data_IF_247261945406
#
_entry.id   IF_247261945406
#
_cell.length_a   1.000
_cell.length_b   1.000
_cell.length_c   1.000
_cell.angle_alpha   90.00
_cell.angle_beta   90.00
_cell.angle_gamma   90.00
#
_symmetry.space_group_name_H-M   'P 1'
#
loop_
_entity.id
_entity.type
_entity.pdbx_description
1 polymer ?
#
# COMPACT_ATOMS: atom_id res chain seq x y z
N UNK A 1 60.75 14.02 -27.54
CA UNK A 1 60.65 14.66 -28.90
C UNK A 1 59.84 15.05 -30.38
N UNK A 2 60.12 13.95 -30.79
CA UNK A 2 59.01 14.28 -31.97
C UNK A 2 57.34 14.28 -31.66
N UNK A 3 57.06 13.64 -30.95
CA UNK A 3 55.59 13.91 -30.49
C UNK A 3 55.50 14.92 -29.59
N UNK A 4 56.35 15.72 -28.76
CA UNK A 4 56.43 16.84 -28.31
C UNK A 4 56.51 18.45 -29.25
N UNK A 5 57.59 18.25 -30.43
CA UNK A 5 57.50 18.51 -31.68
C UNK A 5 56.14 19.28 -32.50
N UNK A 6 55.64 17.76 -32.51
CA UNK A 6 53.88 17.92 -33.52
C UNK A 6 53.21 18.56 -32.51
N UNK A 7 52.99 18.64 -31.27
CA UNK A 7 52.14 18.94 -30.65
C UNK A 7 52.26 20.46 -30.36
N UNK A 8 53.54 20.93 -30.02
CA UNK A 8 53.80 22.12 -30.21
C UNK A 8 53.59 22.74 -31.70
N UNK A 9 53.67 22.38 -32.84
CA UNK A 9 53.70 23.06 -34.17
C UNK A 9 52.46 22.67 -34.20
N UNK A 10 51.19 22.05 -33.76
CA UNK A 10 49.94 22.40 -33.72
C UNK A 10 49.24 23.40 -32.86
N UNK A 11 49.65 23.54 -31.69
CA UNK A 11 49.17 24.33 -30.79
C UNK A 11 49.28 25.96 -31.21
N UNK A 12 50.64 25.94 -31.98
CA UNK A 12 51.71 26.92 -33.13
C UNK A 12 50.35 27.67 -34.20
N UNK A 13 49.96 26.54 -34.99
CA UNK A 13 48.95 26.70 -35.79
C UNK A 13 47.81 26.84 -35.79
N UNK A 14 47.48 26.38 -34.55
CA UNK A 14 45.93 26.56 -33.69
C UNK A 14 45.91 28.44 -33.65
N UNK A 15 46.84 28.88 -32.89
CA UNK A 15 46.97 29.81 -32.36
C UNK A 15 47.43 31.12 -33.77
N UNK A 16 47.76 30.60 -34.78
CA UNK A 16 47.99 31.40 -36.04
C UNK A 16 46.81 31.79 -36.67
N UNK A 17 45.69 30.64 -36.32
CA UNK A 17 44.65 30.37 -37.54
C UNK A 17 43.23 31.85 -36.71
N UNK A 18 43.60 32.30 -35.47
CA UNK A 18 43.47 33.16 -34.67
C UNK A 18 43.30 34.40 -34.39
N UNK A 19 42.80 35.36 -34.86
CA UNK A 19 42.91 36.67 -34.37
C UNK A 19 41.92 37.34 -33.04
N UNK A 20 41.36 36.83 -32.49
CA UNK A 20 40.60 37.22 -30.84
C UNK A 20 40.28 36.32 -30.58
N UNK A 21 40.02 34.98 -30.61
CA UNK A 21 39.76 33.33 -29.68
C UNK A 21 40.20 33.02 -30.23
N UNK A 22 41.18 31.69 -29.57
CA UNK A 22 41.62 30.18 -29.59
C UNK A 22 40.41 29.23 -29.28
N UNK A 23 39.85 29.14 -30.63
CA UNK A 23 38.17 27.90 -30.86
C UNK A 23 39.29 26.57 -31.16
N UNK A 24 39.07 25.59 -30.64
CA UNK A 24 39.78 24.10 -31.26
C UNK A 24 38.66 23.66 -32.09
N UNK A 25 39.18 23.40 -33.26
CA UNK A 25 37.79 22.65 -33.70
C UNK A 25 37.75 21.45 -33.40
N UNK A 26 36.87 20.42 -34.12
CA UNK A 26 36.62 19.22 -34.01
C UNK A 26 37.83 17.77 -34.47
N UNK A 27 38.58 18.50 -35.02
CA UNK A 27 39.40 17.89 -35.68
C UNK A 27 41.43 17.91 -34.75
N UNK A 28 41.43 19.49 -34.50
CA UNK A 28 41.84 19.83 -33.05
C UNK A 28 42.11 19.39 -32.18
N UNK A 29 40.56 18.99 -31.70
CA UNK A 29 40.30 17.65 -30.12
C UNK A 29 40.47 16.65 -30.41
N UNK A 30 40.25 15.79 -31.28
CA UNK A 30 39.93 14.40 -31.65
C UNK A 30 41.75 14.33 -32.02
N UNK A 31 42.77 15.06 -32.05
CA UNK A 31 44.14 14.90 -32.17
C UNK A 31 44.55 14.59 -30.53
N UNK A 32 44.78 15.80 -29.86
CA UNK A 32 44.99 15.94 -28.34
C UNK A 32 43.69 14.89 -27.44
N UNK A 33 43.08 14.13 -28.02
CA UNK A 33 42.21 12.98 -27.84
C UNK A 33 43.57 11.46 -27.52
N UNK A 34 43.78 11.66 -29.06
CA UNK A 34 44.44 10.62 -29.33
C UNK A 34 46.18 10.79 -28.99
N UNK A 35 46.84 11.83 -28.70
CA UNK A 35 47.70 12.33 -27.90
C UNK A 35 47.89 11.76 -26.70
N UNK A 36 46.86 11.90 -25.94
CA UNK A 36 46.62 12.15 -24.51
C UNK A 36 46.59 10.16 -24.46
N UNK A 37 46.07 9.51 -25.37
CA UNK A 37 46.19 7.89 -25.23
C UNK A 37 47.62 7.28 -25.22
N UNK A 38 48.39 8.02 -26.24
CA UNK A 38 49.91 7.72 -26.32
C UNK A 38 51.06 7.84 -26.11
N UNK A 39 51.14 9.82 -25.06
CA UNK A 39 52.10 10.17 -24.79
C UNK A 39 52.01 10.24 -23.29
N UNK A 40 52.44 9.90 -22.41
CA UNK A 40 52.14 9.87 -20.97
C UNK A 40 52.53 11.59 -20.43
N UNK A 41 53.65 12.39 -21.08
CA UNK A 41 53.49 13.80 -20.92
C UNK A 41 52.57 14.47 -21.46
N UNK A 42 51.72 14.52 -22.30
CA UNK A 42 50.85 15.55 -22.84
C UNK A 42 50.32 16.59 -22.00
N UNK A 43 50.45 16.80 -20.68
CA UNK A 43 49.61 17.43 -19.77
C UNK A 43 50.79 18.51 -19.81
N UNK A 44 51.99 18.56 -19.45
CA UNK A 44 53.19 19.53 -19.68
C UNK A 44 52.95 20.15 -21.27
N UNK A 45 52.73 19.34 -21.69
CA UNK A 45 53.09 20.18 -23.44
C UNK A 45 51.31 20.79 -24.12
N UNK A 46 50.16 21.18 -22.77
CA UNK A 46 49.18 21.57 -23.39
C UNK A 46 49.46 23.09 -22.60
N UNK A 47 49.14 24.05 -23.77
CA UNK A 47 49.41 25.32 -23.32
C UNK A 47 47.74 26.37 -23.61
N UNK A 48 47.47 25.74 -24.51
CA UNK A 48 46.42 26.20 -25.18
C UNK A 48 44.68 26.06 -24.29
N UNK A 49 44.78 24.81 -24.13
CA UNK A 49 43.72 23.82 -23.46
C UNK A 49 43.86 23.51 -21.93
N UNK A 50 43.37 23.33 -20.92
CA UNK A 50 43.56 22.79 -20.02
C UNK A 50 43.21 21.21 -19.78
N UNK A 51 44.11 20.18 -19.32
CA UNK A 51 43.82 18.65 -19.21
C UNK A 51 42.72 18.36 -18.68
N UNK A 52 42.24 18.88 -17.97
CA UNK A 52 40.70 18.43 -18.06
C UNK A 52 39.83 19.01 -18.86
N UNK A 53 39.37 19.89 -20.00
CA UNK A 53 39.05 19.78 -21.11
C UNK A 53 39.11 18.79 -22.32
N UNK A 54 40.19 18.33 -22.30
CA UNK A 54 40.77 16.86 -23.12
C UNK A 54 40.06 15.83 -22.45
N UNK A 55 40.20 15.78 -21.31
CA UNK A 55 39.76 14.53 -20.47
C UNK A 55 38.12 14.11 -20.89
N UNK A 56 37.62 15.66 -20.63
CA UNK A 56 35.89 16.04 -20.98
C UNK A 56 35.22 15.78 -22.31
N UNK A 57 36.67 16.15 -23.17
CA UNK A 57 36.10 15.77 -24.97
C UNK A 57 36.41 14.20 -24.97
N UNK A 58 37.22 13.60 -24.33
CA UNK A 58 37.63 11.98 -24.63
C UNK A 58 36.20 11.41 -23.91
N UNK A 59 35.35 11.81 -22.72
CA UNK A 59 34.46 10.85 -21.95
C UNK A 59 33.14 11.30 -22.66
N UNK A 60 32.87 12.61 -23.46
CA UNK A 60 31.53 12.96 -24.51
C UNK A 60 31.93 11.92 -25.75
N UNK A 61 33.10 11.91 -26.44
CA UNK A 61 33.06 10.90 -27.75
C UNK A 61 32.95 9.61 -26.87
N UNK A 62 33.45 8.83 -25.59
CA UNK A 62 33.21 7.85 -26.56
C UNK A 62 31.90 7.71 -25.47
N UNK A 63 31.15 8.59 -24.63
CA UNK A 63 29.89 8.24 -24.52
C UNK A 63 29.08 8.24 -24.94
N UNK A 64 29.05 9.53 -26.96
CA UNK A 64 28.75 8.91 -27.56
C UNK A 64 28.78 7.35 -28.58
N UNK A 65 30.08 7.52 -28.72
CA UNK A 65 30.57 6.20 -29.33
C UNK A 65 29.66 4.82 -28.66
N UNK A 66 30.00 4.65 -27.61
CA UNK A 66 28.94 3.66 -26.61
C UNK A 66 27.64 4.08 -27.26
N UNK A 67 26.88 5.06 -26.88
CA UNK A 67 25.42 5.21 -27.23
C UNK A 67 25.02 5.10 -28.57
N UNK A 68 26.08 5.41 -29.45
CA UNK A 68 25.86 4.65 -31.01
C UNK A 68 25.99 3.35 -31.02
N UNK A 69 27.20 2.51 -30.58
CA UNK A 69 27.04 0.99 -30.44
C UNK A 69 26.02 0.11 -30.03
N UNK A 70 25.51 0.87 -29.09
CA UNK A 70 24.22 0.54 -27.98
C UNK A 70 23.17 0.21 -28.51
N UNK A 71 22.79 1.06 -29.66
CA UNK A 71 21.52 1.46 -30.83
C UNK A 71 21.39 -0.07 -31.61
N UNK A 72 22.33 -0.61 -31.99
CA UNK A 72 22.46 -1.35 -32.79
C UNK A 72 22.25 -2.81 -32.51
N UNK A 73 21.07 -3.12 -32.37
CA UNK A 73 20.45 -4.08 -30.84
C UNK A 73 19.07 -3.43 -30.64
N UNK A 74 17.93 -4.06 -30.68
CA UNK A 74 16.71 -3.51 -29.76
C UNK A 74 16.57 -5.14 -29.00
N UNK A 75 18.00 -5.23 -27.99
CA UNK A 75 17.57 -6.17 -27.05
C UNK A 75 16.81 -5.66 -26.43
N UNK A 76 15.65 -6.45 -26.47
CA UNK A 76 14.56 -6.06 -25.32
C UNK A 76 13.58 -7.72 -25.01
N UNK A 77 12.69 -8.04 -24.45
CA UNK A 77 11.52 -8.78 -24.67
C UNK A 77 10.56 -8.59 -25.73
N UNK A 78 10.50 -9.63 -26.35
CA UNK A 78 9.78 -9.62 -27.90
C UNK A 78 8.45 -8.81 -27.51
N UNK A 79 7.96 -8.19 -28.06
CA UNK A 79 6.84 -6.87 -28.12
C UNK A 79 5.26 -7.99 -28.65
N UNK A 80 4.72 -8.04 -27.53
CA UNK A 80 3.17 -8.98 -27.43
C UNK A 80 2.89 -8.36 -29.14
N UNK A 81 2.32 -8.98 -29.98
CA UNK A 81 1.79 -8.50 -31.40
C UNK A 81 0.81 -7.86 -31.03
N UNK A 82 0.21 -7.19 -32.22
CA UNK A 82 -1.28 -5.95 -31.58
C UNK A 82 -2.34 -6.89 -31.39
N UNK A 83 -2.34 -8.26 -32.41
CA UNK A 83 -3.82 -8.85 -32.53
C UNK A 83 -4.24 -9.49 -31.07
N UNK A 84 -2.95 -9.81 -30.36
CA UNK A 84 -3.26 -10.47 -29.01
C UNK A 84 -3.35 -9.00 -28.14
N UNK A 85 -2.63 -8.17 -28.18
CA UNK A 85 -3.48 -7.31 -27.37
C UNK A 85 -4.89 -6.98 -27.31
N UNK A 86 -5.19 -6.62 -28.64
CA UNK A 86 -6.66 -6.87 -28.93
C UNK A 86 -7.66 -7.61 -28.66
N UNK A 87 -6.96 -9.06 -28.84
CA UNK A 87 -8.12 -10.19 -28.03
C UNK A 87 -7.73 -9.62 -26.68
N UNK A 88 -6.79 -9.40 -26.18
CA UNK A 88 -7.05 -9.57 -24.18
C UNK A 88 -7.88 -8.23 -24.13
N UNK A 89 -8.07 -7.00 -25.11
CA UNK A 89 -8.88 -5.99 -24.76
C UNK A 89 -10.33 -6.62 -25.17
N UNK A 90 -10.76 -7.09 -25.94
CA UNK A 90 -12.12 -7.83 -26.56
C UNK A 90 -12.49 -8.25 -25.26
N UNK A 91 -12.03 -9.61 -24.73
CA UNK A 91 -12.33 -10.46 -23.86
C UNK A 91 -12.04 -9.43 -22.32
N UNK A 92 -11.95 -8.92 -22.07
CA UNK A 92 -11.92 -8.12 -21.09
C UNK A 92 -13.31 -6.90 -21.15
N UNK A 93 -13.47 -6.48 -22.43
CA UNK A 93 -14.83 -5.79 -22.20
C UNK A 93 -15.65 -6.77 -22.47
N UNK A 94 -15.72 -7.84 -22.91
CA UNK A 94 -16.90 -8.94 -23.36
C UNK A 94 -17.31 -9.96 -21.93
N UNK A 95 -15.99 -9.88 -21.11
CA UNK A 95 -16.38 -10.30 -19.52
C UNK A 95 -16.15 -9.18 -18.68
N UNK A 96 -16.94 -8.69 -18.29
CA UNK A 96 -16.00 -7.42 -17.03
C UNK A 96 -15.64 -8.11 -16.10
N UNK A 97 -16.44 -9.04 -15.26
CA UNK A 97 -16.07 -10.20 -14.07
C UNK A 97 -14.82 -10.69 -14.33
N UNK A 98 -14.10 -10.91 -14.98
CA UNK A 98 -12.45 -11.99 -16.12
C UNK A 98 -11.69 -11.08 -15.03
N UNK A 99 -10.97 -11.76 -14.07
CA UNK A 99 -9.25 -10.94 -13.87
C UNK A 99 -8.36 -11.49 -14.89
N UNK A 100 -7.22 -10.86 -14.71
CA UNK A 100 -5.90 -11.16 -15.57
C UNK A 100 -5.76 -12.60 -15.33
N UNK A 101 -5.92 -13.50 -14.14
CA UNK A 101 -5.39 -14.92 -14.51
C UNK A 101 -6.58 -15.27 -15.39
N UNK A 102 -7.68 -15.44 -15.05
CA UNK A 102 -9.23 -15.99 -15.92
C UNK A 102 -8.60 -16.26 -17.66
N UNK A 103 -8.42 -14.80 -17.89
CA UNK A 103 -8.37 -14.27 -19.62
C UNK A 103 -6.86 -15.10 -19.90
N UNK A 104 -5.99 -14.67 -19.03
CA UNK A 104 -4.63 -15.68 -19.22
C UNK A 104 -4.80 -17.19 -19.35
N UNK A 105 -5.68 -17.93 -18.73
CA UNK A 105 -6.09 -18.95 -18.80
C UNK A 105 -6.48 -19.81 -20.14
N UNK A 106 -7.73 -18.50 -20.53
CA UNK A 106 -8.29 -18.71 -21.96
C UNK A 106 -7.01 -18.13 -23.34
N UNK A 107 -6.18 -17.64 -23.25
CA UNK A 107 -5.23 -17.21 -23.96
C UNK A 107 -4.50 -18.32 -23.94
N UNK A 108 -3.96 -18.64 -23.07
CA UNK A 108 -3.41 -20.65 -22.85
C UNK A 108 -4.27 -21.83 -23.61
N UNK A 109 -5.31 -21.51 -23.44
CA UNK A 109 -6.21 -22.54 -24.27
C UNK A 109 -6.04 -22.29 -25.57
N UNK A 110 -6.15 -20.91 -26.59
CA UNK A 110 -5.53 -20.57 -27.87
C UNK A 110 -4.42 -20.44 -28.57
N UNK A 111 -3.48 -21.37 -27.44
CA UNK A 111 -2.38 -21.48 -28.11
C UNK A 111 -1.22 -20.26 -27.64
N UNK A 112 -2.09 -19.11 -26.76
CA UNK A 112 -1.36 -17.93 -27.24
C UNK A 112 -0.30 -18.03 -25.63
N UNK A 113 0.94 -18.19 -25.99
CA UNK A 113 1.76 -17.84 -24.60
C UNK A 113 2.06 -16.30 -24.36
N UNK A 114 1.96 -16.14 -23.31
CA UNK A 114 1.56 -14.28 -22.87
C UNK A 114 2.24 -14.68 -21.22
N UNK A 115 2.35 -13.61 -20.44
CA UNK A 115 2.50 -14.04 -19.16
C UNK A 115 1.05 -13.38 -18.51
N UNK A 116 1.09 -13.33 -17.27
CA UNK A 116 -0.35 -12.83 -16.69
C UNK A 116 -0.02 -11.46 -16.43
N UNK A 117 0.88 -10.78 -16.01
CA UNK A 117 1.19 -9.62 -16.40
C UNK A 117 1.28 -9.01 -17.24
N UNK A 118 1.44 -9.51 -18.45
CA UNK A 118 1.27 -9.06 -20.09
C UNK A 118 -0.78 -8.35 -20.07
N UNK A 119 -1.04 -9.74 -19.99
CA UNK A 119 -2.14 -9.82 -19.81
C UNK A 119 -2.85 -8.36 -18.83
N UNK A 120 -2.45 -8.53 -17.63
CA UNK A 120 -3.21 -7.20 -16.58
C UNK A 120 -2.53 -6.01 -17.51
N UNK A 121 -2.00 -5.71 -17.65
CA UNK A 121 -1.19 -4.94 -18.37
C UNK A 121 -2.12 -3.98 -19.65
N UNK A 122 -2.94 -5.23 -20.64
CA UNK A 122 -3.08 -4.69 -21.79
C UNK A 122 -4.93 -5.14 -21.48
N UNK A 123 -5.42 -5.63 -20.42
CA UNK A 123 -7.01 -5.55 -20.00
C UNK A 123 -7.65 -4.17 -20.33
N UNK A 124 -8.69 -3.38 -20.49
CA UNK A 124 -9.33 -2.78 -20.48
C UNK A 124 -9.69 -2.55 -19.27
N UNK A 125 -9.36 -1.41 -18.63
CA UNK A 125 -9.48 -1.00 -17.24
C UNK A 125 -10.89 -0.37 -17.24
N UNK A 126 -12.25 -1.28 -17.71
CA UNK A 126 -13.39 -0.43 -17.61
C UNK A 126 -13.44 0.12 -15.74
N UNK A 127 -13.41 0.78 -15.94
CA UNK A 127 -13.61 2.26 -14.92
C UNK A 127 -15.53 2.54 -15.45
N UNK A 128 -16.27 1.54 -14.83
CA UNK A 128 -17.43 1.81 -14.56
C UNK A 128 -17.18 2.78 -13.67
N UNK A 129 -18.13 3.81 -13.41
CA UNK A 129 -18.17 5.32 -12.36
C UNK A 129 -18.86 4.14 -11.72
N UNK A 130 -18.61 4.11 -10.53
CA UNK A 130 -18.91 3.00 -10.12
C UNK A 130 -20.21 3.91 -9.58
N UNK A 131 -21.61 3.26 -9.81
CA UNK A 131 -22.93 3.47 -9.30
C UNK A 131 -23.03 3.81 -7.87
N UNK A 132 -23.22 5.44 -7.72
CA UNK A 132 -23.17 6.04 -6.65
C UNK A 132 -21.84 5.23 -5.68
N UNK A 133 -20.42 5.70 -5.62
CA UNK A 133 -19.31 4.23 -5.67
C UNK A 133 -19.68 4.34 -4.11
N UNK A 134 -19.70 2.84 -3.07
CA UNK A 134 -19.58 2.09 -2.09
C UNK A 134 -19.03 3.33 -0.88
N UNK A 135 -17.63 4.49 -1.68
CA UNK A 135 -16.72 5.14 -0.99
C UNK A 135 -18.00 6.36 -0.68
N UNK A 136 -18.88 6.73 -1.77
CA UNK A 136 -20.01 7.70 -1.38
C UNK A 136 -21.00 7.51 -0.84
N UNK A 137 -21.03 6.17 -0.49
CA UNK A 137 -22.41 5.53 -0.06
C UNK A 137 -21.40 5.54 1.51
N UNK A 138 -20.29 5.15 1.93
CA UNK A 138 -19.55 5.04 3.25
C UNK A 138 -19.33 6.51 3.61
N UNK A 139 -18.80 7.47 2.83
CA UNK A 139 -19.56 8.98 3.51
C UNK A 139 -20.09 9.61 3.65
N UNK A 140 -21.51 9.26 2.98
CA UNK A 140 -23.02 9.88 3.10
C UNK A 140 -23.79 9.00 4.77
N UNK A 141 -23.46 7.94 5.13
CA UNK A 141 -23.58 7.14 6.08
C UNK A 141 -22.65 6.97 7.17
N UNK A 142 -21.57 7.39 7.07
CA UNK A 142 -20.66 6.65 7.69
C UNK A 142 -21.12 6.94 9.58
N UNK A 143 -22.18 7.65 9.81
CA UNK A 143 -22.66 7.28 11.59
C UNK A 143 -23.47 6.72 11.41
N UNK A 144 -24.42 6.00 10.62
CA UNK A 144 -25.14 5.32 10.45
C UNK A 144 -24.78 4.23 10.19
N UNK A 145 -23.82 3.38 10.19
CA UNK A 145 -23.38 2.14 9.56
C UNK A 145 -22.36 1.94 10.80
N UNK A 146 -22.78 0.75 11.01
CA UNK A 146 -22.29 -0.50 11.73
C UNK A 146 -21.79 -1.74 11.41
N UNK A 147 -20.66 -2.19 11.12
CA UNK A 147 -19.93 -3.93 10.70
C UNK A 147 -19.83 -3.96 11.67
N UNK A 148 -20.02 -6.10 11.33
CA UNK A 148 -19.88 -7.11 11.90
C UNK A 148 -19.42 -8.29 11.53
N UNK A 149 -18.57 -8.79 11.89
CA UNK A 149 -17.52 -9.58 11.48
C UNK A 149 -17.19 -10.81 12.54
N UNK A 150 -16.56 -11.60 12.61
CA UNK A 150 -16.01 -12.85 13.15
C UNK A 150 -14.65 -13.15 13.40
N UNK A 151 -13.67 -13.24 14.15
CA UNK A 151 -12.47 -13.70 14.94
C UNK A 151 -12.07 -14.84 14.90
N UNK A 152 -11.38 -15.87 14.82
CA UNK A 152 -11.48 -17.38 15.09
C UNK A 152 -10.27 -16.82 15.82
N UNK A 153 -9.81 -17.87 17.26
CA UNK A 153 -9.02 -17.94 17.88
C UNK A 153 -9.12 -19.18 18.98
N UNK A 154 -7.83 -19.63 18.72
CA UNK A 154 -7.49 -20.96 19.46
C UNK A 154 -6.59 -20.76 20.54
N UNK A 155 -7.43 -21.82 21.44
CA UNK A 155 -6.46 -21.78 23.22
C UNK A 155 -5.61 -22.53 23.17
N UNK A 156 -4.53 -22.56 24.13
CA UNK A 156 -3.54 -23.27 24.23
C UNK A 156 -4.23 -25.28 24.05
N UNK A 157 -5.42 -25.11 24.62
CA UNK A 157 -6.11 -26.97 24.28
C UNK A 157 -6.09 -26.85 22.91
N UNK A 158 -6.07 -26.45 22.18
CA UNK A 158 -6.58 -26.04 20.41
C UNK A 158 -7.89 -26.24 20.08
N UNK A 159 -9.05 -25.39 21.32
CA UNK A 159 -10.32 -25.23 21.12
C UNK A 159 -10.33 -23.89 20.15
N UNK A 160 -11.34 -23.93 19.83
CA UNK A 160 -11.21 -22.90 18.73
C UNK A 160 -12.65 -22.13 19.31
N UNK A 161 -11.91 -20.65 19.33
CA UNK A 161 -13.24 -19.94 19.81
C UNK A 161 -13.39 -18.43 18.76
N UNK A 162 -14.76 -18.41 18.76
CA UNK A 162 -15.21 -17.96 18.01
C UNK A 162 -15.55 -16.01 18.44
N UNK A 163 -14.62 -15.38 18.52
CA UNK A 163 -14.64 -13.94 18.59
C UNK A 163 -15.70 -12.63 17.66
N UNK A 164 -17.13 -12.44 18.39
CA UNK A 164 -18.44 -11.70 17.04
C UNK A 164 -17.27 -9.93 17.76
N UNK A 165 -17.63 -9.13 16.84
CA UNK A 165 -17.21 -8.01 17.15
C UNK A 165 -18.49 -6.92 16.14
N UNK A 166 -18.54 -5.93 16.95
CA UNK A 166 -19.19 -5.13 16.03
C UNK A 166 -18.46 -3.74 15.96
N UNK A 167 -18.52 -3.42 15.29
CA UNK A 167 -17.71 -1.93 14.73
C UNK A 167 -18.22 -0.70 14.08
N UNK A 168 -18.39 0.45 14.32
CA UNK A 168 -19.35 1.67 13.89
C UNK A 168 -18.03 2.10 12.99
N UNK A 169 -18.69 2.65 11.80
CA UNK A 169 -17.91 3.42 10.72
C UNK A 169 -17.47 4.61 11.13
N UNK A 170 -18.12 5.32 11.96
CA UNK A 170 -18.21 6.83 12.97
C UNK A 170 -17.36 6.77 13.93
N UNK A 171 -16.06 7.59 14.10
CA UNK A 171 -14.55 6.97 14.60
C UNK A 171 -14.41 5.89 15.13
N UNK A 172 -14.98 4.78 13.92
CA UNK A 172 -14.14 3.54 14.68
C UNK A 172 -14.40 2.88 15.97
N UNK A 173 -15.97 3.14 16.44
CA UNK A 173 -15.88 2.80 17.49
C UNK A 173 -15.91 1.19 17.67
N UNK A 174 -15.74 0.37 19.12
CA UNK A 174 -15.87 -0.44 18.75
C UNK A 174 -17.44 -0.89 19.81
N UNK A 175 -18.21 -0.97 19.30
CA UNK A 175 -20.02 -1.02 19.90
C UNK A 175 -19.76 -2.10 20.99
N UNK A 176 -19.74 -3.50 20.62
CA UNK A 176 -19.78 -4.74 21.06
C UNK A 176 -18.62 -5.77 20.54
N UNK A 177 -18.64 -6.80 21.74
CA UNK A 177 -18.26 -7.79 21.47
C UNK A 177 -18.30 -8.69 22.39
N UNK A 178 -18.64 -10.10 21.64
CA UNK A 178 -18.47 -11.15 22.72
C UNK A 178 -17.73 -12.66 22.18
N UNK A 179 -17.49 -13.70 23.06
CA UNK A 179 -17.25 -14.52 22.74
C UNK A 179 -17.86 -16.05 23.13
N UNK A 180 -17.82 -17.10 22.03
CA UNK A 180 -18.76 -18.12 21.95
C UNK A 180 -17.66 -19.58 21.36
N UNK A 181 -17.63 -20.60 22.15
CA UNK A 181 -17.26 -21.46 20.96
C UNK A 181 -18.76 -22.35 19.85
N UNK A 182 -19.84 -22.06 20.16
CA UNK A 182 -20.30 -22.24 19.43
C UNK A 182 -21.36 -20.79 18.70
N UNK A 183 -21.17 -20.45 17.42
CA UNK A 183 -21.77 -19.31 16.86
C UNK A 183 -22.51 -20.01 15.72
N UNK A 184 -24.13 -19.56 16.63
CA UNK A 184 -25.06 -19.74 15.74
C UNK A 184 -25.72 -18.39 15.49
N UNK A 185 -26.92 -18.58 14.34
CA UNK A 185 -27.61 -17.48 14.20
C UNK A 185 -28.58 -16.68 15.54
N UNK A 186 -29.07 -17.49 16.34
CA UNK A 186 -29.84 -17.25 17.28
C UNK A 186 -28.69 -16.54 18.57
N UNK A 187 -27.80 -16.92 18.56
CA UNK A 187 -26.56 -16.43 19.39
C UNK A 187 -26.09 -14.80 18.63
N UNK A 188 -26.05 -14.77 17.60
CA UNK A 188 -25.68 -13.83 16.66
C UNK A 188 -26.53 -12.79 16.71
N UNK A 189 -27.70 -13.20 16.91
CA UNK A 189 -29.28 -12.57 16.63
C UNK A 189 -29.24 -11.62 18.20
N UNK A 190 -28.77 -12.09 19.45
CA UNK A 190 -28.78 -11.71 20.54
C UNK A 190 -28.03 -10.80 20.93
N UNK A 191 -26.61 -11.01 20.11
CA UNK A 191 -25.34 -9.88 20.34
C UNK A 191 -26.00 -8.93 19.36
N UNK A 192 -26.68 -8.81 18.45
CA UNK A 192 -27.17 -7.71 17.59
C UNK A 192 -27.79 -6.44 18.85
N UNK A 193 -28.51 -7.58 19.17
CA UNK A 193 -30.00 -6.92 20.42
C UNK A 193 -29.23 -6.12 22.04
N UNK A 194 -27.98 -7.29 22.18
CA UNK A 194 -27.06 -6.58 23.47
C UNK A 194 -26.51 -5.23 23.01
N UNK A 195 -25.78 -5.34 21.51
CA UNK A 195 -24.94 -4.17 21.17
C UNK A 195 -26.40 -3.28 20.66
N UNK A 196 -27.07 -2.78 20.73
CA UNK A 196 -28.02 -1.73 20.61
C UNK A 196 -29.12 -2.16 21.49
N UNK A 197 -28.80 -1.37 22.29
CA UNK A 197 -30.25 -1.45 23.33
C UNK A 197 -31.21 -0.02 23.23
N UNK A 198 -32.76 -0.48 23.12
CA UNK A 198 -33.43 0.76 22.96
C UNK A 198 -33.35 1.14 21.45
N UNK A 199 -33.38 2.32 21.29
CA UNK A 199 -32.98 3.27 20.44
C UNK A 199 -31.57 3.74 19.73
N UNK A 200 -30.71 2.68 20.04
CA UNK A 200 -29.99 3.54 19.46
C UNK A 200 -29.12 2.08 18.08
N UNK A 201 -30.19 1.68 17.76
CA UNK A 201 -29.93 1.01 16.46
C UNK A 201 -29.59 1.86 15.32
N UNK A 202 -28.68 0.84 14.81
CA UNK A 202 -27.78 1.98 13.43
C UNK A 202 -29.12 1.68 12.36
N UNK A 203 -28.88 2.50 10.90
CA UNK A 203 -29.61 2.17 9.93
C UNK A 203 -29.48 1.23 9.19
N UNK A 204 -27.57 0.74 8.95
CA UNK A 204 -27.37 0.16 8.11
C UNK A 204 -26.24 -1.15 8.64
N UNK A 205 -25.86 -2.29 8.81
CA UNK A 205 -25.50 -3.27 9.50
C UNK A 205 -24.48 -4.22 8.18
N UNK A 206 -23.45 -3.42 8.05
CA UNK A 206 -22.73 -4.37 7.20
C UNK A 206 -22.37 -6.24 7.85
N UNK A 207 -22.15 -6.68 7.08
CA UNK A 207 -21.84 -8.22 6.97
C UNK A 207 -21.43 -9.09 5.82
N UNK A 208 -20.85 -10.28 5.72
CA UNK A 208 -20.78 -10.96 5.00
C UNK A 208 -21.77 -11.88 4.84
N UNK A 209 -21.37 -12.90 4.04
CA UNK A 209 -22.33 -14.02 3.56
C UNK A 209 -22.19 -15.01 4.01
N UNK A 210 -21.80 -14.99 5.24
CA UNK A 210 -21.82 -16.32 5.88
C UNK A 210 -22.60 -17.15 7.37
N UNK A 211 -22.98 -18.34 6.83
CA UNK A 211 -24.68 -19.20 7.20
C UNK A 211 -24.36 -18.79 8.71
N UNK A 212 -23.60 -18.08 9.59
CA UNK A 212 -23.75 -17.38 10.71
C UNK A 212 -24.66 -16.45 11.24
N UNK A 213 -24.84 -15.73 10.21
CA UNK A 213 -25.75 -15.06 9.79
C UNK A 213 -27.29 -15.18 9.01
N UNK A 214 -27.88 -16.39 9.63
CA UNK A 214 -29.04 -17.18 8.89
C UNK A 214 -30.17 -16.51 9.49
N UNK A 215 -31.37 -17.15 8.97
CA UNK A 215 -32.59 -16.59 9.35
C UNK A 215 -33.07 -15.93 10.51
N UNK A 216 -33.01 -16.73 11.57
CA UNK A 216 -33.28 -16.22 12.94
C UNK A 216 -32.08 -14.69 13.19
N UNK A 217 -31.25 -14.34 12.86
CA UNK A 217 -30.45 -13.15 12.31
C UNK A 217 -30.77 -11.88 11.92
N UNK A 218 -31.24 -12.26 10.44
CA UNK A 218 -32.18 -11.42 10.08
C UNK A 218 -33.29 -10.93 10.20
N UNK A 219 -33.92 -12.03 11.00
CA UNK A 219 -35.35 -11.75 11.48
C UNK A 219 -34.81 -10.93 12.69
N UNK A 220 -34.01 -10.74 13.58
CA UNK A 220 -33.55 -9.54 14.77
C UNK A 220 -33.30 -8.34 14.10
N UNK A 221 -32.65 -8.30 13.51
CA UNK A 221 -32.14 -7.02 12.02
C UNK A 221 -33.25 -6.62 11.72
N UNK A 222 -34.34 -6.91 11.09
CA UNK A 222 -35.26 -6.35 10.32
C UNK A 222 -36.11 -6.13 11.36
N UNK A 223 -36.77 -6.79 12.43
CA UNK A 223 -37.57 -6.40 13.73
C UNK A 223 -36.75 -4.83 14.55
N UNK A 224 -35.90 -4.71 14.41
CA UNK A 224 -34.59 -3.91 14.90
C UNK A 224 -35.08 -2.39 14.20
N UNK A 225 -35.44 -2.79 12.98
CA UNK A 225 -35.40 -1.52 11.65
C UNK A 225 -34.10 -1.41 10.77
N UNK A 226 -33.11 -2.25 11.18
CA UNK A 226 -31.90 -2.08 10.49
C UNK A 226 -32.09 -2.54 9.61
N UNK A 227 -30.89 -1.79 8.35
CA UNK A 227 -30.94 -2.47 6.94
C UNK A 227 -29.81 -3.20 6.98
N UNK A 228 -29.85 -4.50 6.19
CA UNK A 228 -28.49 -5.27 5.98
C UNK A 228 -28.11 -4.97 4.60
N UNK A 229 -26.51 -4.57 4.59
CA UNK A 229 -25.94 -4.37 3.95
C UNK A 229 -24.83 -5.13 3.77
N UNK A 230 -25.09 -6.47 2.59
CA UNK A 230 -24.21 -7.40 2.10
C UNK A 230 -22.86 -7.39 1.30
N UNK A 231 -22.13 -7.77 1.79
CA UNK A 231 -20.85 -7.45 1.15
C UNK A 231 -20.60 -8.69 -0.40
N UNK A 232 -20.29 -7.59 -1.14
CA UNK A 232 -19.85 -8.86 -2.26
C UNK A 232 -19.29 -9.88 -2.06
N UNK A 233 -19.24 -11.05 -2.55
CA UNK A 233 -18.65 -12.28 -2.64
C UNK A 233 -17.02 -12.04 -3.09
N UNK A 234 -15.94 -12.53 -1.92
CA UNK A 234 -14.83 -12.17 -2.95
C UNK A 234 -14.27 -10.60 -3.01
N UNK A 235 -15.01 -9.81 -1.67
CA UNK A 235 -15.00 -8.09 -2.08
C UNK A 235 -14.25 -7.98 -0.40
N UNK A 236 -13.40 -8.39 0.29
CA UNK A 236 -13.03 -8.19 1.58
C UNK A 236 -13.31 -6.61 2.27
N UNK A 237 -12.74 -6.35 0.44
CA UNK A 237 -12.66 -4.43 1.43
C UNK A 237 -13.71 -3.38 1.32
N UNK A 238 -14.70 -4.42 0.86
CA UNK A 238 -16.54 -3.65 1.11
C UNK A 238 -16.30 -3.49 3.22
N UNK A 239 -15.87 -4.30 4.03
CA UNK A 239 -15.77 -4.92 5.24
C UNK A 239 -14.71 -4.03 6.08
N UNK A 240 -13.67 -3.43 4.99
CA UNK A 240 -12.37 -2.64 5.49
C UNK A 240 -12.37 -2.36 7.32
N UNK A 241 -13.11 -1.56 7.76
CA UNK A 241 -13.14 -1.43 9.00
C UNK A 241 -12.89 -2.34 10.23
N UNK A 242 -13.98 -3.54 10.13
CA UNK A 242 -14.11 -4.62 10.89
C UNK A 242 -12.69 -5.49 10.87
N UNK A 243 -12.60 -5.72 9.36
CA UNK A 243 -11.01 -6.14 8.97
C UNK A 243 -9.97 -5.47 9.50
N UNK A 244 -9.73 -4.38 9.57
CA UNK A 244 -8.78 -3.44 9.83
C UNK A 244 -8.89 -3.37 11.44
N UNK A 245 -10.19 -3.45 12.24
CA UNK A 245 -10.69 -3.88 13.91
C UNK A 245 -9.55 -4.89 13.75
N UNK A 246 -10.08 -5.66 13.35
CA UNK A 246 -9.50 -7.27 13.79
C UNK A 246 -8.10 -7.28 13.68
N UNK A 247 -7.84 -7.28 12.33
CA UNK A 247 -6.07 -6.86 12.43
C UNK A 247 -5.21 -6.31 13.41
N UNK A 248 -5.89 -5.27 13.55
CA UNK A 248 -4.92 -4.48 15.11
C UNK A 248 -5.19 -5.31 16.22
N UNK A 249 -6.62 -5.85 16.57
CA UNK A 249 -6.66 -6.57 17.75
C UNK A 249 -5.61 -7.76 17.60
N UNK A 250 -5.21 -8.24 16.07
CA UNK A 250 -4.42 -9.82 16.62
C UNK A 250 -3.05 -9.07 16.73
N UNK A 251 -2.53 -8.09 15.88
CA UNK A 251 -1.09 -7.65 16.32
C UNK A 251 -0.80 -7.07 17.61
N UNK A 252 -1.77 -6.06 17.93
CA UNK A 252 -1.88 -5.48 19.11
C UNK A 252 -1.79 -6.27 20.76
N UNK A 253 -2.67 -7.54 20.34
CA UNK A 253 -3.24 -8.13 21.51
C UNK A 253 -2.84 -9.30 21.39
N UNK A 254 -3.57 -10.16 20.40
CA UNK A 254 -3.78 -11.79 20.77
C UNK A 254 -2.58 -12.22 20.16
N UNK A 255 -1.70 -12.01 18.87
CA UNK A 255 -0.54 -12.80 18.88
C UNK A 255 0.48 -12.58 20.07
N UNK A 256 0.36 -11.66 21.18
CA UNK A 256 1.53 -11.74 22.26
C UNK A 256 0.77 -12.42 23.57
N UNK A 257 -0.68 -13.00 23.13
CA UNK A 257 -1.42 -13.78 24.69
C UNK A 257 -1.40 -14.96 24.63
N UNK A 258 -1.08 -15.97 25.56
CA UNK A 258 -1.17 -17.64 25.57
C UNK A 258 -3.03 -17.32 25.92
N UNK A 259 -4.20 -17.78 25.30
CA UNK A 259 -5.59 -17.84 25.86
C UNK A 259 -5.65 -19.31 26.39
N UNK A 260 -6.28 -19.63 27.46
CA UNK A 260 -6.64 -20.64 28.14
C UNK A 260 -7.94 -21.32 27.52
N UNK A 261 -8.79 -20.05 27.82
CA UNK A 261 -10.49 -20.65 27.90
C UNK A 261 -11.30 -19.03 27.37
N UNK A 262 -12.15 -19.70 27.24
CA UNK A 262 -13.10 -18.26 27.04
C UNK A 262 -13.65 -17.47 27.80
N UNK A 263 -13.52 -17.46 28.94
CA UNK A 263 -13.64 -16.17 29.99
C UNK A 263 -12.15 -15.32 30.27
N UNK A 264 -10.81 -16.38 29.98
CA UNK A 264 -9.56 -15.70 29.71
C UNK A 264 -9.98 -14.68 28.84
N UNK A 265 -10.46 -14.97 27.63
CA UNK A 265 -10.19 -14.23 25.97
C UNK A 265 -10.94 -13.27 26.58
N UNK A 266 -12.49 -13.35 26.90
CA UNK A 266 -13.33 -11.92 27.32
C UNK A 266 -12.82 -10.98 28.32
N UNK A 267 -12.04 -11.40 29.33
CA UNK A 267 -11.23 -10.32 29.96
C UNK A 267 -10.24 -9.61 29.35
N UNK A 268 -9.37 -10.47 28.34
CA UNK A 268 -8.39 -9.79 27.72
C UNK A 268 -8.60 -8.73 26.65
N UNK A 269 -9.79 -8.97 26.00
CA UNK A 269 -10.66 -8.26 25.11
C UNK A 269 -11.54 -7.17 25.86
N UNK A 270 -12.09 -7.46 27.04
CA UNK A 270 -12.61 -6.35 27.66
C UNK A 270 -11.29 -5.16 27.60
N UNK A 271 -10.27 -5.49 28.40
CA UNK A 271 -8.75 -4.69 28.63
C UNK A 271 -8.72 -4.01 27.33
N UNK A 272 -8.37 -4.76 26.20
CA UNK A 272 -7.98 -4.29 24.98
C UNK A 272 -8.72 -3.11 24.34
N UNK A 273 -10.55 -3.75 24.45
CA UNK A 273 -11.44 -2.52 23.91
C UNK A 273 -11.08 -1.50 24.62
N UNK A 274 -11.14 -1.20 25.74
CA UNK A 274 -11.19 -0.13 26.55
C UNK A 274 -9.60 0.61 26.26
N UNK A 275 -8.85 -0.17 26.35
CA UNK A 275 -6.95 0.31 25.58
C UNK A 275 -7.66 1.88 24.21
N UNK A 276 -8.01 0.52 23.07
CA UNK A 276 -8.39 0.89 21.91
C UNK A 276 -9.11 1.79 21.69
N UNK A 277 -10.46 1.90 22.45
CA UNK A 277 -11.51 2.90 22.64
C UNK A 277 -11.25 4.72 23.60
N UNK A 278 -10.30 4.30 24.31
CA UNK A 278 -9.73 5.69 24.88
C UNK A 278 -8.48 6.07 24.84
N UNK A 279 -7.77 4.75 24.45
CA UNK A 279 -6.30 5.45 24.47
C UNK A 279 -5.41 5.42 23.50
N UNK A 280 -5.72 4.63 22.54
CA UNK A 280 -5.67 3.82 20.98
C UNK A 280 -5.30 5.23 19.96
N UNK A 281 -4.38 5.98 19.58
CA UNK A 281 -4.31 6.98 18.20
C UNK A 281 -4.26 6.49 17.25
N UNK A 282 -5.10 7.09 16.22
CA UNK A 282 -5.65 6.64 14.88
C UNK A 282 -5.40 7.74 14.30
N UNK A 283 -4.47 7.60 12.83
CA UNK A 283 -3.88 8.78 12.30
C UNK A 283 -5.19 8.75 11.44
N UNK A 284 -6.35 8.08 11.16
CA UNK A 284 -7.67 8.78 10.49
C UNK A 284 -8.79 9.25 11.14
N UNK A 285 -8.34 9.55 12.87
CA UNK A 285 -8.78 10.38 13.60
C UNK A 285 -7.81 11.77 13.85
N UNK A 286 -7.12 12.28 13.05
CA UNK A 286 -6.23 13.26 13.49
C UNK A 286 -5.12 13.01 14.27
N UNK A 287 -4.81 11.75 14.78
CA UNK A 287 -4.24 11.43 16.00
C UNK A 287 -5.32 11.18 17.20
N UNK A 288 -6.28 11.04 17.09
CA UNK A 288 -7.19 11.18 18.24
C UNK A 288 -7.87 9.42 18.56
N UNK A 289 -7.92 9.35 19.96
CA UNK A 289 -8.87 7.75 20.05
C UNK A 289 -10.27 7.67 19.25
N UNK A 290 -11.03 6.77 19.63
CA UNK A 290 -11.93 6.76 19.34
C UNK A 290 -13.13 7.68 19.81
N UNK A 291 -12.81 7.46 21.41
CA UNK A 291 -13.33 8.21 22.90
C UNK A 291 -12.32 9.74 22.41
N UNK A 292 -12.71 10.60 22.29
CA UNK A 292 -11.90 12.06 22.10
C UNK A 292 -11.28 12.04 23.39
N UNK A 293 -10.14 12.48 23.65
CA UNK A 293 -8.83 12.80 24.74
C UNK A 293 -8.58 14.32 24.57
N UNK A 294 -8.72 15.07 25.75
CA UNK A 294 -8.62 16.08 25.82
C UNK A 294 -6.73 16.57 26.20
N UNK A 295 -6.41 17.33 25.13
CA UNK A 295 -4.81 17.98 25.13
C UNK A 295 -4.44 18.66 26.52
N UNK A 296 -3.31 17.51 26.88
CA UNK A 296 -2.89 18.16 28.56
C UNK A 296 -1.53 18.64 28.46
N UNK A 297 -1.80 20.31 28.72
CA UNK A 297 -0.94 21.04 28.25
C UNK A 297 0.60 20.81 29.49
N UNK A 298 1.69 21.45 29.34
CA UNK A 298 2.66 21.19 30.37
C UNK A 298 2.63 21.27 31.99
N UNK A 299 1.38 22.63 31.98
CA UNK A 299 1.04 23.21 33.01
C UNK A 299 0.31 22.39 34.01
N UNK A 300 -0.33 21.17 33.40
CA UNK A 300 -0.80 19.75 34.45
C UNK A 300 0.10 19.00 34.96
N UNK A 301 1.72 19.22 34.77
CA UNK A 301 2.40 18.94 35.77
C UNK A 301 2.78 17.62 34.90
N UNK A 302 3.84 16.78 35.75
CA UNK A 302 4.78 16.05 34.95
C UNK A 302 4.35 14.71 34.14
N UNK A 303 4.68 14.04 32.94
CA UNK A 303 4.23 12.66 32.51
C UNK A 303 4.73 11.34 33.33
N UNK A 304 3.31 10.93 33.35
CA UNK A 304 3.14 9.72 33.94
C UNK A 304 2.66 8.38 33.12
N UNK A 305 3.43 7.67 32.71
CA UNK A 305 2.91 5.85 32.15
C UNK A 305 2.20 4.82 32.69
N UNK A 306 1.04 4.80 32.32
CA UNK A 306 0.35 4.19 32.68
C UNK A 306 0.09 2.75 31.92
N UNK A 307 0.26 1.54 32.50
CA UNK A 307 0.37 0.31 31.85
C UNK A 307 -1.24 -0.30 31.42
N UNK A 308 -1.26 -0.63 29.88
CA UNK A 308 -2.61 -0.79 29.63
C UNK A 308 -2.54 -2.34 29.01
N UNK A 309 -3.70 -3.25 29.23
CA UNK A 309 -3.61 -4.80 28.04
C UNK A 309 -2.69 -5.41 29.02
N UNK A 310 -2.57 -5.10 30.32
CA UNK A 310 -1.56 -6.13 30.99
C UNK A 310 0.31 -5.51 30.75
N UNK A 311 0.18 -4.30 30.32
CA UNK A 311 1.68 -3.77 30.28
C UNK A 311 2.03 -4.19 28.33
N UNK A 312 1.48 -4.76 27.98
CA UNK A 312 1.60 -4.84 26.17
C UNK A 312 1.33 -3.42 25.66
N UNK A 313 0.87 -2.30 26.22
CA UNK A 313 0.64 -0.96 25.48
C UNK A 313 0.74 0.24 27.13
N UNK A 314 1.17 1.03 26.38
CA UNK A 314 1.24 2.18 27.75
C UNK A 314 0.33 3.64 27.30
N UNK A 315 -0.36 4.11 28.01
CA UNK A 315 -1.03 5.48 28.10
C UNK A 315 -0.12 6.09 28.84
N UNK A 316 -0.01 7.84 28.25
CA UNK A 316 0.84 8.75 28.41
C UNK A 316 -0.14 10.25 29.35
N UNK A 317 -0.18 10.30 30.52
CA UNK A 317 -1.04 11.46 31.35
C UNK A 317 -0.27 12.42 32.10
N UNK A 318 -0.70 13.51 32.12
CA UNK A 318 0.22 14.69 33.11
C UNK A 318 -0.49 14.76 34.71
N UNK A 319 -0.02 14.46 35.75
CA UNK A 319 -0.38 14.43 36.58
C UNK A 319 0.52 15.17 37.85
N UNK A 320 -0.48 16.01 38.47
CA UNK A 320 -0.33 17.50 39.25
C UNK A 320 0.71 17.17 39.76
N UNK A 321 1.85 17.41 40.82
CA UNK A 321 2.92 17.10 42.07
C UNK A 321 1.99 16.86 43.02
#
# INVERSE_FOLDING_TARGET
MQIEMLALRHQLAVLQRQKKRVSLGAADRLLWVLLSRIWNQWRSALVVVKPETVIAWHRKGFRLYWRWKSRAGKCGRPCVSGETRELIRQMSKANPLWGAPRIHGELLKLGIEVSQATVAKYMSRQGRPPSQTWRTFLENHVQQIVATDFLVVRTVSFRLLFVFVVVGHHRRHAVHFNVTAQPTAEWTARQIAEAFPWDSAPRYLLHDRDCIYGAAFQQRVGAMGILEVLTAPRSPWQNAYAERFIGSLRRECLDHIIILNESSLKRILKTYFQYYEHSRTHLSLEKDAPISRAVQLPELGRVIELPQVGGLHHRYERQAA
#
